data_IF_535906097801
#
_entry.id   IF_535906097801
#
_cell.length_a   1.000
_cell.length_b   1.000
_cell.length_c   1.000
_cell.angle_alpha   90.00
_cell.angle_beta   90.00
_cell.angle_gamma   90.00
#
_symmetry.space_group_name_H-M   'P 1'
#
loop_
_entity.id
_entity.type
_entity.pdbx_description
1 polymer ?
#
# COMPACT_ATOMS: atom_id res chain seq x y z
N UNK A 1 3.43 -21.65 -12.31
CA UNK A 1 2.79 -21.99 -11.05
C UNK A 1 4.23 -23.08 -11.03
N UNK A 2 4.87 -23.52 -10.11
CA UNK A 2 5.32 -24.56 -9.59
C UNK A 2 4.32 -25.82 -9.54
N UNK A 3 4.48 -27.23 -9.74
CA UNK A 3 3.50 -28.23 -9.42
C UNK A 3 3.07 -28.70 -7.80
N UNK A 4 3.79 -27.68 -7.35
CA UNK A 4 3.41 -27.12 -5.69
C UNK A 4 3.03 -25.98 -4.92
N UNK A 5 2.17 -25.74 -5.67
CA UNK A 5 1.31 -24.52 -5.64
C UNK A 5 0.21 -24.72 -5.40
N UNK A 6 -0.60 -25.65 -5.86
CA UNK A 6 -1.97 -25.91 -6.02
C UNK A 6 -2.43 -26.12 -4.41
N UNK A 7 -1.90 -26.42 -3.52
CA UNK A 7 -2.22 -26.60 -2.46
C UNK A 7 -1.84 -25.01 -1.23
N UNK A 8 -1.19 -24.43 -1.73
CA UNK A 8 -1.20 -22.80 -1.05
C UNK A 8 -2.15 -22.58 -1.67
N UNK A 9 -2.35 -22.11 -3.21
CA UNK A 9 -3.97 -21.49 -3.66
C UNK A 9 -5.15 -22.12 -2.99
N UNK A 10 -5.57 -23.35 -2.96
CA UNK A 10 -6.40 -23.48 -2.44
C UNK A 10 -6.33 -22.87 -0.68
N UNK A 11 -5.13 -23.22 -0.04
CA UNK A 11 -4.85 -22.48 0.90
C UNK A 11 -5.73 -21.25 1.38
N UNK A 12 -5.29 -20.40 0.18
CA UNK A 12 -5.41 -19.18 0.06
C UNK A 12 -6.84 -18.67 -0.06
N UNK A 13 -8.06 -19.76 -1.16
CA UNK A 13 -8.70 -19.20 -1.15
C UNK A 13 -9.92 -20.09 -0.07
N UNK A 14 -9.28 -21.05 0.81
CA UNK A 14 -10.39 -21.10 2.00
C UNK A 14 -10.16 -19.99 3.02
N UNK A 15 -9.32 -18.54 2.48
CA UNK A 15 -8.93 -17.67 3.79
C UNK A 15 -10.66 -16.94 3.43
N UNK A 16 -9.75 -15.30 4.02
CA UNK A 16 -11.04 -14.41 4.01
C UNK A 16 -11.17 -13.62 2.50
N UNK A 17 -12.57 -13.24 2.52
CA UNK A 17 -12.84 -12.51 1.50
C UNK A 17 -11.98 -11.70 0.29
N UNK A 18 -10.89 -10.52 1.28
CA UNK A 18 -10.00 -9.99 1.23
C UNK A 18 -8.65 -10.78 0.44
N UNK A 19 -8.70 -11.64 0.93
CA UNK A 19 -7.75 -13.12 0.08
C UNK A 19 -7.94 -13.47 -1.32
N UNK A 20 -9.41 -14.38 -0.93
CA UNK A 20 -9.58 -14.96 -2.01
C UNK A 20 -10.18 -14.17 -3.39
N UNK A 21 -10.73 -12.96 -3.48
CA UNK A 21 -11.05 -12.59 -4.83
C UNK A 21 -9.51 -11.61 -5.08
N UNK A 22 -8.30 -11.50 -4.43
CA UNK A 22 -7.45 -10.81 -5.05
C UNK A 22 -6.75 -12.25 -5.58
N UNK A 23 -6.64 -13.66 -5.20
CA UNK A 23 -6.25 -14.61 -5.48
C UNK A 23 -6.75 -14.58 -7.07
N UNK A 24 -8.23 -15.01 -7.15
CA UNK A 24 -8.80 -14.87 -8.30
C UNK A 24 -8.20 -14.16 -9.67
N UNK A 25 -8.16 -13.09 -9.07
CA UNK A 25 -7.82 -12.58 -9.93
C UNK A 25 -6.34 -11.76 -10.24
N UNK A 26 -5.87 -12.41 -9.26
CA UNK A 26 -3.89 -12.10 -9.83
C UNK A 26 -3.09 -12.97 -9.98
N UNK A 27 -3.86 -14.44 -9.64
CA UNK A 27 -2.94 -15.81 -9.58
C UNK A 27 -3.60 -16.28 -10.33
N UNK A 28 -5.04 -16.36 -10.38
CA UNK A 28 -5.95 -17.67 -11.16
C UNK A 28 -6.42 -17.01 -13.13
N UNK A 29 -6.16 -15.67 -12.72
CA UNK A 29 -6.60 -14.70 -14.21
C UNK A 29 -8.06 -15.38 -14.41
N UNK A 30 -8.82 -15.15 -13.05
CA UNK A 30 -10.41 -15.51 -13.32
C UNK A 30 -10.98 -14.04 -14.01
N UNK A 31 -12.21 -14.73 -14.69
CA UNK A 31 -13.30 -13.25 -15.01
C UNK A 31 -13.37 -12.13 -14.30
N UNK A 32 -13.39 -11.16 -14.52
CA UNK A 32 -13.54 -10.12 -13.80
C UNK A 32 -14.54 -10.01 -12.87
N UNK A 33 -15.48 -10.29 -13.97
CA UNK A 33 -16.86 -10.44 -13.29
C UNK A 33 -16.86 -11.70 -11.94
N UNK A 34 -16.57 -12.85 -11.71
CA UNK A 34 -16.43 -13.39 -10.80
C UNK A 34 -15.34 -12.52 -9.46
N UNK A 35 -14.23 -12.77 -9.75
CA UNK A 35 -13.41 -11.89 -8.79
C UNK A 35 -14.01 -10.51 -8.00
N UNK A 36 -14.75 -9.71 -9.02
CA UNK A 36 -15.81 -8.58 -8.53
C UNK A 36 -16.25 -9.23 -7.53
N UNK A 37 -17.95 -10.16 -7.89
CA UNK A 37 -18.34 -10.69 -7.03
C UNK A 37 -17.98 -10.86 -5.50
N UNK A 38 -16.76 -11.41 -5.58
CA UNK A 38 -15.97 -11.83 -4.21
C UNK A 38 -15.59 -10.73 -3.68
N UNK A 39 -15.58 -10.13 -4.45
CA UNK A 39 -14.81 -9.04 -3.61
C UNK A 39 -15.43 -7.65 -2.60
N UNK A 40 -17.10 -7.72 -3.97
CA UNK A 40 -18.32 -7.35 -3.13
C UNK A 40 -18.71 -7.34 -1.64
N UNK A 41 -17.98 -9.12 -1.62
CA UNK A 41 -18.50 -9.86 -0.06
C UNK A 41 -17.42 -9.49 1.00
N UNK A 42 -16.83 -8.54 0.84
CA UNK A 42 -15.94 -7.83 1.58
C UNK A 42 -16.31 -6.87 2.42
N UNK A 43 -17.61 -6.53 1.90
CA UNK A 43 -18.35 -5.51 2.83
C UNK A 43 -19.22 -6.07 3.55
N UNK A 44 -19.99 -7.47 3.50
CA UNK A 44 -20.62 -7.99 4.28
C UNK A 44 -20.02 -9.03 4.94
N UNK A 45 -18.75 -9.82 4.53
CA UNK A 45 -18.17 -10.53 5.63
C UNK A 45 -16.48 -10.38 6.01
N UNK A 46 -15.86 -11.26 7.00
CA UNK A 46 -14.47 -11.52 6.99
C UNK A 46 -14.07 -9.81 7.67
N UNK A 47 -12.11 -9.48 7.48
CA UNK A 47 -12.11 -8.49 7.94
C UNK A 47 -12.16 -7.06 7.59
N UNK A 48 -12.85 -7.01 6.78
CA UNK A 48 -13.61 -5.65 6.07
C UNK A 48 -14.71 -5.34 6.88
N UNK A 49 -15.65 -6.33 6.69
CA UNK A 49 -16.75 -6.09 7.65
C UNK A 49 -16.37 -5.60 9.09
N UNK A 50 -15.87 -6.72 9.83
CA UNK A 50 -15.16 -6.11 11.34
C UNK A 50 -15.06 -5.41 10.82
N UNK A 51 -13.98 -4.72 10.19
CA UNK A 51 -13.56 -3.46 10.27
C UNK A 51 -14.44 -2.48 10.49
N UNK A 52 -15.49 -2.45 9.47
CA UNK A 52 -16.93 -1.50 9.33
C UNK A 52 -17.63 -1.61 11.23
N UNK A 53 -17.70 -2.51 11.08
CA UNK A 53 -18.42 -3.02 12.46
C UNK A 53 -18.00 -2.14 14.24
N UNK A 54 -16.76 -1.77 13.56
CA UNK A 54 -16.05 -0.92 14.19
C UNK A 54 -16.30 0.92 14.70
N UNK A 55 -16.93 0.97 13.72
CA UNK A 55 -17.81 2.42 13.54
C UNK A 55 -18.36 3.07 14.47
N UNK A 56 -18.11 4.01 15.35
CA UNK A 56 -19.36 4.38 15.88
C UNK A 56 -20.48 5.18 15.19
N UNK A 57 -21.06 5.23 16.36
CA UNK A 57 -22.87 5.86 15.55
C UNK A 57 -22.49 7.57 15.04
N UNK A 58 -21.81 7.73 15.37
CA UNK A 58 -20.71 9.42 14.65
C UNK A 58 -20.08 8.94 13.46
N UNK A 59 -19.65 7.70 12.67
CA UNK A 59 -19.09 7.68 11.93
C UNK A 59 -18.08 7.38 11.41
N UNK A 60 -17.39 7.70 12.81
CA UNK A 60 -15.58 7.83 12.85
C UNK A 60 -15.52 5.99 13.30
N UNK A 61 -13.80 6.06 13.51
CA UNK A 61 -13.52 4.97 14.26
C UNK A 61 -12.84 5.37 15.44
N UNK A 62 -12.32 4.45 16.26
CA UNK A 62 -11.34 5.02 17.43
C UNK A 62 -10.58 5.09 17.25
N UNK A 63 -10.34 6.77 18.07
CA UNK A 63 -9.06 7.38 18.24
C UNK A 63 -7.65 6.10 18.95
N UNK A 64 -6.70 6.71 17.82
CA UNK A 64 -5.67 5.61 18.29
C UNK A 64 -4.58 5.21 17.29
N UNK A 65 -3.33 5.15 17.69
CA UNK A 65 -2.00 4.60 16.84
C UNK A 65 -2.32 3.78 15.78
N UNK A 66 -2.88 2.96 15.35
CA UNK A 66 -3.60 2.38 13.89
C UNK A 66 -5.06 2.15 14.74
N UNK A 67 -5.73 2.82 14.92
CA UNK A 67 -7.29 2.61 15.02
C UNK A 67 -7.92 3.74 14.48
N UNK A 68 -7.37 4.86 14.07
CA UNK A 68 -8.11 6.13 13.64
C UNK A 68 -8.39 6.02 12.49
N UNK A 69 -9.28 6.43 11.69
CA UNK A 69 -10.26 6.53 10.63
C UNK A 69 -8.76 6.47 9.08
N UNK A 70 -7.99 7.38 9.23
CA UNK A 70 -6.83 6.90 8.19
C UNK A 70 -6.64 5.61 8.06
N UNK A 71 -6.44 4.99 9.09
CA UNK A 71 -5.20 3.42 9.17
C UNK A 71 -6.29 2.51 9.00
N UNK A 72 -7.60 2.61 9.28
CA UNK A 72 -8.67 1.59 9.19
C UNK A 72 -8.93 1.80 7.43
N UNK A 73 -9.18 3.06 6.75
CA UNK A 73 -9.40 3.17 5.76
C UNK A 73 -8.46 2.67 4.51
N UNK A 74 -7.27 2.73 5.10
CA UNK A 74 -5.92 2.02 4.03
C UNK A 74 -6.48 0.37 4.23
N UNK A 75 -6.88 -0.46 5.38
CA UNK A 75 -6.30 -0.94 5.59
C UNK A 75 -7.98 -1.92 4.99
N UNK A 76 -9.02 -1.33 4.52
CA UNK A 76 -10.24 -1.40 4.10
C UNK A 76 -10.22 -1.00 2.22
N UNK A 77 -9.20 -0.55 2.33
CA UNK A 77 -8.64 -0.54 0.44
C UNK A 77 -7.94 -1.27 0.64
N UNK A 78 -7.48 -2.32 1.18
CA UNK A 78 -6.13 -3.39 0.77
C UNK A 78 -7.03 -4.19 0.99
N UNK A 79 -8.26 -4.29 1.70
CA UNK A 79 -9.20 -5.75 1.94
C UNK A 79 -9.87 -5.67 0.51
N UNK A 80 -9.91 -4.38 -0.49
CA UNK A 80 -10.46 -4.26 -1.97
C UNK A 80 -12.17 -4.16 -1.60
N UNK A 81 -12.50 -3.36 0.00
CA UNK A 81 -13.95 -2.90 0.17
C UNK A 81 -13.67 -2.20 -1.30
N UNK A 82 -15.61 -1.97 -1.73
CA UNK A 82 -16.08 -1.25 -3.11
C UNK A 82 -15.88 0.32 -3.05
N UNK A 83 -15.38 0.72 -3.86
CA UNK A 83 -15.27 2.38 -4.38
C UNK A 83 -16.28 3.24 -4.01
N UNK A 84 -16.24 4.16 -3.01
CA UNK A 84 -17.12 5.41 -2.75
C UNK A 84 -18.34 4.54 -1.95
N UNK A 85 -18.32 4.16 -1.12
CA UNK A 85 -18.23 2.65 -0.06
C UNK A 85 -18.75 4.02 1.47
N UNK A 86 -20.32 4.22 1.52
CA UNK A 86 -20.73 5.36 2.42
C UNK A 86 -19.86 4.97 3.76
N UNK A 87 -20.10 4.27 4.28
CA UNK A 87 -18.95 4.32 5.66
C UNK A 87 -17.84 4.73 5.58
N UNK A 88 -16.85 4.77 4.33
CA UNK A 88 -15.23 4.96 4.37
C UNK A 88 -15.31 6.80 3.95
N UNK A 89 -16.45 6.70 3.04
CA UNK A 89 -16.96 8.38 2.26
C UNK A 89 -16.81 9.54 3.77
N UNK A 90 -17.82 9.15 4.53
CA UNK A 90 -17.88 10.11 5.85
C UNK A 90 -16.88 10.66 6.11
N UNK A 91 -16.23 9.65 7.05
CA UNK A 91 -15.13 10.19 8.00
C UNK A 91 -14.26 10.43 7.17
N UNK A 92 -13.80 10.21 5.63
CA UNK A 92 -13.17 11.00 4.95
C UNK A 92 -13.04 12.09 4.53
N UNK A 93 -14.14 12.85 3.96
CA UNK A 93 -14.96 14.18 4.10
C UNK A 93 -14.19 14.69 5.34
N UNK A 94 -14.78 14.19 6.20
CA UNK A 94 -14.65 14.95 7.73
C UNK A 94 -13.19 14.99 7.77
N UNK A 95 -12.23 14.12 7.69
CA UNK A 95 -10.59 14.35 7.55
C UNK A 95 -10.24 15.48 6.75
N UNK A 96 -10.62 15.47 5.38
CA UNK A 96 -10.32 16.21 4.62
C UNK A 96 -10.99 17.70 4.85
N UNK A 97 -11.64 17.77 4.81
CA UNK A 97 -12.54 19.15 5.58
C UNK A 97 -11.62 19.90 6.45
N UNK A 98 -11.14 19.54 7.52
CA UNK A 98 -10.63 20.36 8.49
C UNK A 98 -9.11 20.72 7.94
N UNK A 99 -8.82 20.43 6.80
CA UNK A 99 -7.30 21.00 6.41
C UNK A 99 -7.89 21.52 4.99
N UNK A 100 -8.54 20.98 4.40
CA UNK A 100 -9.20 21.21 2.76
C UNK A 100 -10.91 21.26 2.79
N UNK A 101 -11.33 22.55 3.04
CA UNK A 101 -12.95 22.89 3.00
C UNK A 101 -13.37 23.16 1.98
N UNK A 102 -14.62 22.27 1.44
CA UNK A 102 -15.26 22.49 0.72
C UNK A 102 -15.85 23.78 0.01
N UNK A 103 -14.84 24.10 -1.26
CA UNK A 103 -15.50 25.47 -1.59
C UNK A 103 -14.20 26.43 -1.72
N UNK A 104 -13.06 25.78 -1.27
CA UNK A 104 -12.06 26.94 -0.56
C UNK A 104 -10.85 26.26 -2.06
N UNK A 105 -9.99 26.97 -2.09
CA UNK A 105 -8.69 26.43 -2.88
C UNK A 105 -7.75 25.90 -2.13
N UNK A 106 -7.18 25.09 -2.59
CA UNK A 106 -6.59 23.83 -1.81
C UNK A 106 -5.07 24.52 -1.96
N UNK A 107 -4.95 25.52 -0.66
CA UNK A 107 -3.46 25.26 -0.83
C UNK A 107 -2.31 24.36 -0.69
N UNK A 108 -1.54 23.61 -1.42
CA UNK A 108 -0.77 22.70 -1.34
C UNK A 108 0.39 22.98 -0.51
N UNK A 109 1.08 24.05 -0.63
CA UNK A 109 2.11 24.63 -0.27
C UNK A 109 1.81 24.83 1.63
N UNK A 110 0.43 25.51 1.72
CA UNK A 110 0.30 25.35 3.33
C UNK A 110 0.37 23.60 3.71
N UNK A 111 -0.33 22.55 3.11
CA UNK A 111 -0.31 21.14 3.56
C UNK A 111 0.83 20.31 3.55
N UNK A 112 1.83 20.96 2.45
CA UNK A 112 3.29 20.49 2.68
C UNK A 112 4.06 20.81 4.08
N UNK A 113 3.44 22.01 4.57
CA UNK A 113 4.47 22.65 5.85
C UNK A 113 3.89 22.01 7.11
N UNK A 114 2.18 21.73 6.89
CA UNK A 114 1.54 21.54 8.16
C UNK A 114 1.16 19.93 8.46
N UNK A 115 1.11 19.02 7.15
CA UNK A 115 0.77 17.76 7.08
C UNK A 115 1.74 16.97 6.83
N UNK A 116 2.33 15.62 7.21
CA UNK A 116 3.43 15.06 7.01
C UNK A 116 3.18 14.58 5.40
N UNK A 117 4.20 14.63 4.55
CA UNK A 117 3.89 14.03 3.08
C UNK A 117 3.26 12.83 3.23
N UNK A 118 3.79 11.77 3.94
CA UNK A 118 3.41 10.37 3.61
C UNK A 118 1.48 10.58 4.21
N UNK A 119 0.90 11.68 4.71
CA UNK A 119 -0.19 11.11 5.13
C UNK A 119 -0.81 11.79 3.86
N UNK A 120 -0.41 13.07 3.47
CA UNK A 120 -0.77 13.38 2.23
C UNK A 120 -0.69 12.57 0.74
N UNK A 121 -0.12 11.68 0.91
CA UNK A 121 -0.01 10.43 -0.14
C UNK A 121 -1.02 9.93 0.18
N UNK A 122 -1.30 9.50 1.52
CA UNK A 122 -2.80 8.34 1.75
C UNK A 122 -3.85 8.60 1.54
N UNK A 123 -3.95 10.90 1.75
CA UNK A 123 -5.66 11.33 1.46
C UNK A 123 -5.48 11.18 -0.24
N UNK A 124 -4.43 11.27 -0.48
CA UNK A 124 -4.94 11.48 -2.22
C UNK A 124 -5.26 10.13 -2.35
N UNK A 125 -4.64 9.07 -2.07
CA UNK A 125 -5.10 7.10 -2.61
C UNK A 125 -6.76 7.72 -2.14
N UNK A 126 -6.45 7.78 -0.73
CA UNK A 126 -7.97 7.40 0.03
C UNK A 126 -9.34 8.26 -1.14
N UNK A 127 -9.11 9.43 -0.98
CA UNK A 127 -9.85 10.58 -1.61
C UNK A 127 -10.31 10.11 -3.03
N UNK A 128 -9.12 9.43 -4.33
CA UNK A 128 -9.14 9.06 -5.18
C UNK A 128 -10.11 8.07 -5.69
N UNK A 129 -10.22 7.19 -4.05
CA UNK A 129 -10.84 5.69 -3.93
C UNK A 129 -12.13 5.83 -3.35
N UNK A 130 -12.32 6.79 -2.88
CA UNK A 130 -13.52 7.13 -1.91
C UNK A 130 -14.45 8.03 -2.31
N UNK A 131 -14.15 9.23 -2.66
CA UNK A 131 -14.41 10.01 -2.85
C UNK A 131 -14.39 10.85 -4.63
N UNK A 132 -14.92 10.08 -5.31
CA UNK A 132 -15.35 9.99 -6.88
C UNK A 132 -15.93 11.53 -7.19
N UNK A 133 -15.32 12.10 -7.93
CA UNK A 133 -15.06 13.59 -8.67
C UNK A 133 -14.90 14.46 -7.79
N UNK A 134 -14.67 14.59 -6.05
CA UNK A 134 -13.91 15.49 -5.44
C UNK A 134 -12.69 16.58 -5.50
N UNK A 135 -13.45 17.71 -6.10
CA UNK A 135 -12.40 18.22 -6.48
C UNK A 135 -11.22 19.17 -5.84
N UNK A 136 -11.34 18.71 -4.37
CA UNK A 136 -10.04 18.75 -3.68
C UNK A 136 -8.68 17.98 -3.80
N UNK A 137 -9.23 16.78 -4.44
CA UNK A 137 -8.63 15.24 -4.51
C UNK A 137 -7.26 15.84 -5.96
N UNK A 138 -7.78 16.28 -6.95
CA UNK A 138 -7.04 16.62 -8.33
C UNK A 138 -5.38 17.41 -7.11
N UNK A 139 -5.95 18.76 -6.81
CA UNK A 139 -4.95 19.96 -6.40
C UNK A 139 -3.84 19.42 -5.34
N UNK A 140 -4.34 18.18 -4.46
CA UNK A 140 -3.84 18.02 -3.63
C UNK A 140 -2.39 16.66 -4.20
N UNK A 141 -3.23 16.32 -4.96
CA UNK A 141 -2.34 15.14 -5.85
C UNK A 141 -1.23 16.16 -6.82
N UNK A 142 -1.57 17.29 -6.90
CA UNK A 142 -0.59 17.64 -7.94
C UNK A 142 0.31 18.36 -7.08
N UNK A 143 0.26 18.46 -5.74
CA UNK A 143 1.03 19.12 -4.75
C UNK A 143 1.99 18.32 -3.98
N UNK A 144 1.37 16.84 -4.03
CA UNK A 144 2.24 15.76 -3.68
C UNK A 144 3.06 15.18 -4.54
N UNK A 145 2.54 15.55 -5.71
CA UNK A 145 3.61 15.15 -6.83
C UNK A 145 4.42 16.04 -7.21
N UNK A 146 4.41 16.92 -7.18
CA UNK A 146 5.42 18.42 -7.20
C UNK A 146 6.56 18.91 -5.77
N UNK A 147 6.31 17.58 -4.81
CA UNK A 147 7.52 17.48 -3.70
C UNK A 147 8.17 16.58 -3.73
N UNK A 148 8.48 15.67 -5.28
CA UNK A 148 9.31 15.12 -5.19
C UNK A 148 10.57 15.37 -5.28
N UNK A 149 11.63 15.12 -4.80
CA UNK A 149 13.07 15.18 -4.16
C UNK A 149 13.99 14.92 -5.73
N UNK A 150 14.84 15.64 -6.05
CA UNK A 150 15.74 15.35 -6.80
C UNK A 150 15.98 13.96 -7.39
N UNK A 151 16.38 13.39 -5.95
CA UNK A 151 16.65 11.60 -5.36
C UNK A 151 15.93 10.42 -6.54
N UNK A 152 14.54 11.08 -6.61
CA UNK A 152 13.57 10.42 -7.74
C UNK A 152 12.88 10.35 -6.41
N UNK A 153 12.54 10.50 -5.09
CA UNK A 153 11.76 10.24 -4.29
C UNK A 153 10.93 11.26 -3.03
N UNK A 154 10.20 10.58 -2.02
CA UNK A 154 9.75 11.60 -0.73
C UNK A 154 10.33 11.76 0.23
N UNK A 155 10.41 12.33 1.23
CA UNK A 155 10.33 12.87 2.57
C UNK A 155 9.98 13.55 3.20
N UNK A 156 8.66 12.83 4.38
CA UNK A 156 7.96 13.68 5.16
C UNK A 156 9.31 15.09 5.78
N UNK A 157 10.17 14.86 5.92
CA UNK A 157 11.42 15.59 6.64
C UNK A 157 11.36 17.27 6.11
N UNK A 158 10.98 17.10 4.99
CA UNK A 158 10.59 18.50 4.06
C UNK A 158 9.67 19.82 4.79
N UNK A 159 8.65 18.79 5.42
CA UNK A 159 8.08 20.24 6.23
C UNK A 159 8.65 20.68 7.18
N UNK A 160 9.60 20.33 7.74
CA UNK A 160 10.62 20.89 9.05
C UNK A 160 12.09 21.21 8.82
N UNK A 161 12.49 20.69 7.67
CA UNK A 161 13.87 20.85 6.91
C UNK A 161 13.72 20.98 5.18
N UNK A 162 13.10 22.43 5.23
CA UNK A 162 13.50 22.84 3.64
C UNK A 162 14.74 22.22 2.83
N UNK A 163 15.48 22.16 3.50
CA UNK A 163 17.08 21.67 2.80
C UNK A 163 17.02 20.29 2.73
N UNK A 164 16.17 19.45 2.97
CA UNK A 164 16.05 18.05 2.82
C UNK A 164 16.74 17.49 1.37
N UNK A 165 17.22 16.67 0.76
CA UNK A 165 17.58 16.24 -0.11
C UNK A 165 17.49 14.64 0.04
N UNK A 166 17.40 13.80 0.27
CA UNK A 166 17.47 12.09 0.65
C UNK A 166 16.15 11.67 0.80
N UNK A 167 15.79 11.17 -0.34
CA UNK A 167 14.39 10.35 -0.14
C UNK A 167 13.81 9.04 1.10
N UNK A 168 12.97 9.33 1.70
CA UNK A 168 12.80 8.35 2.55
C UNK A 168 11.81 6.97 1.76
N UNK A 169 12.12 6.14 2.03
CA UNK A 169 11.50 4.43 1.52
C UNK A 169 10.29 4.56 2.15
N UNK A 170 10.27 4.76 3.15
CA UNK A 170 8.49 5.16 4.00
C UNK A 170 7.74 6.04 3.05
N UNK A 171 8.15 7.22 3.17
CA UNK A 171 7.67 8.23 2.88
C UNK A 171 7.12 8.05 1.18
N UNK A 172 8.23 7.72 0.22
CA UNK A 172 8.27 7.19 -0.65
C UNK A 172 7.19 6.43 -1.33
N UNK A 173 6.90 5.17 -0.84
CA UNK A 173 6.19 4.36 -0.66
C UNK A 173 4.43 4.64 -0.85
N UNK A 174 4.44 5.39 0.56
CA UNK A 174 3.19 5.94 1.04
C UNK A 174 2.62 6.82 -0.20
N UNK A 175 3.42 7.64 -0.65
CA UNK A 175 2.97 8.67 -1.32
C UNK A 175 2.62 7.77 -3.17
N UNK A 176 3.43 6.98 -3.81
CA UNK A 176 4.12 6.14 -4.84
C UNK A 176 2.62 4.84 -4.55
N UNK A 177 1.90 4.86 -3.59
CA UNK A 177 0.47 4.05 -3.85
C UNK A 177 -0.85 4.92 -3.82
N UNK A 178 -0.51 6.21 -3.29
CA UNK A 178 -1.41 7.17 -3.43
C UNK A 178 -1.59 7.51 -5.10
N UNK A 179 -0.90 8.00 -4.78
CA UNK A 179 -0.75 8.82 -6.51
C UNK A 179 -0.92 7.80 -7.81
N UNK A 180 -0.64 6.24 -7.76
CA UNK A 180 -0.72 5.38 -8.26
C UNK A 180 -2.83 4.92 -8.65
N UNK A 181 -2.99 5.35 -7.13
CA UNK A 181 -4.74 5.09 -7.27
C UNK A 181 -5.01 6.44 -7.98
N UNK A 182 -5.08 7.48 -7.62
CA UNK A 182 -5.25 9.06 -8.44
C UNK A 182 -5.35 8.90 -9.66
N UNK A 183 -3.68 8.48 -10.28
CA UNK A 183 -3.66 7.78 -11.67
C UNK A 183 -4.37 7.28 -12.22
N UNK A 184 -5.04 5.95 -12.04
CA UNK A 184 -5.52 4.83 -12.39
C UNK A 184 -6.84 5.64 -12.80
N UNK A 185 -7.12 6.31 -11.53
CA UNK A 185 -8.79 6.78 -11.32
C UNK A 185 -9.12 8.04 -12.19
N UNK A 186 -7.62 8.42 -13.05
CA UNK A 186 -7.90 9.69 -13.91
C UNK A 186 -7.96 11.40 -13.08
N UNK A 187 -7.48 11.11 -11.76
CA UNK A 187 -7.47 12.45 -11.16
C UNK A 187 -6.30 13.28 -11.10
N UNK A 188 -5.18 12.98 -11.82
CA UNK A 188 -4.15 13.56 -12.40
C UNK A 188 -3.48 12.32 -13.91
N UNK A 189 -2.67 13.36 -14.67
CA UNK A 189 -2.55 12.85 -15.66
C UNK A 189 -1.59 11.45 -15.54
N UNK A 190 -1.90 10.76 -16.00
CA UNK A 190 -0.97 9.18 -16.42
C UNK A 190 0.67 9.12 -16.33
N UNK A 191 0.85 10.13 -17.84
CA UNK A 191 2.17 10.78 -17.94
C UNK A 191 3.03 11.08 -16.87
N UNK A 192 2.46 11.87 -16.26
CA UNK A 192 3.15 12.94 -15.04
C UNK A 192 3.47 11.95 -13.84
N UNK A 193 2.06 10.96 -13.53
CA UNK A 193 2.94 10.24 -12.61
C UNK A 193 3.57 8.73 -13.06
N UNK A 194 3.52 8.30 -14.34
CA UNK A 194 4.81 7.25 -14.89
C UNK A 194 6.20 7.87 -14.79
N UNK A 195 6.43 8.87 -15.08
CA UNK A 195 7.63 9.93 -14.78
C UNK A 195 8.33 10.20 -13.53
N UNK A 196 7.59 10.39 -12.73
CA UNK A 196 7.80 10.45 -11.42
C UNK A 196 8.05 8.60 -10.52
N UNK A 197 7.04 8.11 -11.05
CA UNK A 197 6.99 6.52 -10.71
C UNK A 197 8.51 6.06 -10.99
N UNK A 198 9.14 6.53 -12.30
CA UNK A 198 10.41 5.90 -12.47
C UNK A 198 11.58 6.00 -11.91
N UNK A 199 11.49 6.97 -11.79
CA UNK A 199 12.33 8.01 -10.78
C UNK A 199 12.74 7.50 -9.81
N UNK A 200 11.17 7.00 -8.97
CA UNK A 200 10.98 6.66 -7.87
C UNK A 200 11.85 4.77 -7.54
N UNK A 201 11.24 4.30 -9.18
CA UNK A 201 12.05 2.79 -9.20
C UNK A 201 13.28 2.98 -9.22
N UNK A 202 13.74 3.69 -9.94
CA UNK A 202 15.37 4.19 -10.05
C UNK A 202 16.08 4.33 -8.54
N UNK A 203 15.35 5.12 -7.99
CA UNK A 203 16.48 5.27 -6.99
C UNK A 203 15.95 4.05 -5.54
N UNK A 204 14.87 3.17 -5.66
CA UNK A 204 14.69 1.57 -5.10
C UNK A 204 15.82 1.03 -5.79
N UNK A 205 16.13 0.60 -7.14
CA UNK A 205 16.91 -0.31 -7.43
C UNK A 205 18.34 0.19 -7.50
N UNK A 206 19.18 1.66 -7.41
CA UNK A 206 20.14 1.85 -6.52
C UNK A 206 20.41 1.57 -5.33
N UNK A 207 18.93 1.36 -4.42
CA UNK A 207 19.25 0.69 -3.11
C UNK A 207 19.07 -0.40 -3.13
N UNK A 208 18.59 -1.57 -4.16
CA UNK A 208 18.82 -3.17 -4.17
C UNK A 208 17.62 -3.09 -3.34
N UNK A 209 16.46 -2.63 -2.93
CA UNK A 209 15.25 -1.62 -2.28
C UNK A 209 15.74 -2.24 -0.46
N UNK A 210 17.07 -2.45 -0.10
CA UNK A 210 16.73 -2.35 1.32
C UNK A 210 18.49 -2.16 1.72
N UNK A 211 19.57 -1.59 0.57
CA UNK A 211 20.82 -1.75 1.00
C UNK A 211 21.13 -0.38 1.12
N UNK A 212 21.95 0.44 1.45
CA UNK A 212 22.61 1.38 1.40
C UNK A 212 23.59 1.74 -0.11
N UNK A 213 23.31 2.51 -0.62
CA UNK A 213 24.04 3.02 -2.15
C UNK A 213 25.66 3.29 -1.56
N UNK A 214 25.80 3.97 -0.69
CA UNK A 214 26.88 3.83 -0.21
C UNK A 214 28.27 3.07 0.52
N UNK A 215 27.61 2.19 1.20
CA UNK A 215 28.24 1.28 2.19
C UNK A 215 27.81 -0.66 1.71
N UNK A 216 26.72 -0.59 1.01
CA UNK A 216 26.27 -1.83 0.68
C UNK A 216 25.54 -2.31 1.30
N UNK A 217 25.65 -1.91 2.82
CA UNK A 217 24.98 -2.49 4.13
C UNK A 217 23.63 -2.80 3.87
N UNK A 218 22.70 -3.61 5.09
CA UNK A 218 21.33 -3.11 5.09
C UNK A 218 21.18 -2.00 6.22
N UNK A 219 20.32 -1.30 4.81
CA UNK A 219 19.89 0.02 5.65
C UNK A 219 18.90 -0.23 7.04
N UNK A 220 18.33 -1.09 7.23
CA UNK A 220 17.63 -1.47 8.47
C UNK A 220 17.02 -2.96 8.52
N UNK A 221 17.06 -3.54 9.71
CA UNK A 221 16.99 -4.70 9.38
C UNK A 221 15.08 -4.89 9.44
N UNK A 222 14.71 -3.84 9.57
CA UNK A 222 12.78 -4.06 9.93
C UNK A 222 12.62 -4.17 8.17
N UNK A 223 13.33 -3.32 7.22
CA UNK A 223 12.93 -3.71 6.07
C UNK A 223 12.57 -5.06 5.27
N UNK A 224 13.60 -5.84 5.58
CA UNK A 224 13.71 -7.51 5.60
C UNK A 224 12.82 -8.56 6.13
N UNK A 225 12.07 -7.55 7.19
CA UNK A 225 10.97 -8.35 8.16
C UNK A 225 9.77 -8.87 6.96
N UNK A 226 9.13 -10.10 7.38
CA UNK A 226 7.69 -9.94 6.57
C UNK A 226 6.43 -9.73 7.62
N UNK A 227 6.22 -8.42 7.08
CA UNK A 227 5.02 -7.80 8.07
C UNK A 227 4.17 -7.11 7.66
N UNK A 228 2.87 -7.54 8.42
CA UNK A 228 1.01 -7.14 8.14
C UNK A 228 0.56 -6.78 9.16
N UNK A 229 -0.58 -5.49 9.60
CA UNK A 229 -0.35 -4.36 8.50
C UNK A 229 1.02 -3.86 8.57
N UNK A 230 1.46 -3.07 7.56
CA UNK A 230 2.65 -2.57 7.19
C UNK A 230 2.11 -0.64 7.92
N UNK A 231 1.19 -0.18 7.96
CA UNK A 231 0.69 0.61 7.97
C UNK A 231 1.16 2.01 7.61
N UNK A 232 2.24 2.92 7.62
CA UNK A 232 3.20 3.40 7.19
C UNK A 232 4.80 3.09 6.76
N UNK A 233 4.83 1.99 7.11
CA UNK A 233 6.30 1.30 7.47
C UNK A 233 6.85 0.63 6.15
N UNK A 234 7.68 0.83 5.04
CA UNK A 234 7.97 0.09 4.63
C UNK A 234 9.14 -1.15 4.82
N UNK A 235 8.74 -2.19 3.69
CA UNK A 235 9.27 -3.86 3.73
C UNK A 235 9.68 -3.75 2.31
N UNK A 236 10.50 -4.78 2.14
CA UNK A 236 10.83 -5.23 0.52
C UNK A 236 9.91 -6.11 0.12
N UNK A 237 9.18 -6.98 0.82
CA UNK A 237 7.82 -7.55 0.18
C UNK A 237 6.84 -6.46 0.02
N UNK A 238 6.45 -5.38 0.78
CA UNK A 238 5.85 -4.19 -0.06
C UNK A 238 6.04 -3.34 -1.31
N UNK A 239 7.83 -3.38 -1.39
CA UNK A 239 8.66 -3.24 -2.67
C UNK A 239 8.59 -3.54 -3.53
N UNK A 240 8.76 -4.47 -3.57
CA UNK A 240 8.55 -6.14 -4.85
C UNK A 240 7.17 -6.18 -5.24
N UNK A 241 6.63 -5.79 -4.63
CA UNK A 241 4.74 -6.14 -4.79
C UNK A 241 4.39 -4.98 -5.31
N UNK A 242 5.17 -3.65 -4.71
CA UNK A 242 4.81 -2.53 -5.89
C UNK A 242 5.24 -2.56 -7.34
N UNK A 243 6.36 -2.87 -7.04
CA UNK A 243 7.35 -3.01 -8.63
C UNK A 243 7.07 -4.30 -9.35
N UNK A 244 6.17 -4.93 -9.13
CA UNK A 244 5.54 -5.65 -10.15
C UNK A 244 4.68 -4.86 -10.62
N UNK A 245 4.08 -4.06 -10.47
CA UNK A 245 3.22 -3.29 -11.68
C UNK A 245 3.90 -2.24 -12.19
N UNK A 246 5.39 -2.51 -12.66
CA UNK A 246 6.28 -1.56 -13.19
C UNK A 246 7.05 -2.01 -13.98
N UNK A 247 7.93 -1.74 -15.13
CA UNK A 247 8.93 -2.36 -15.54
C UNK A 247 10.18 -2.53 -14.96
N UNK A 248 10.81 -2.28 -13.68
CA UNK A 248 11.50 -2.47 -12.82
C UNK A 248 11.20 -3.99 -12.09
N UNK A 249 10.68 -4.90 -12.22
CA UNK A 249 9.95 -6.25 -11.94
C UNK A 249 10.94 -6.79 -12.83
N UNK A 250 11.83 -6.42 -13.91
CA UNK A 250 12.61 -7.26 -14.55
C UNK A 250 14.09 -6.96 -14.90
N UNK A 251 14.59 -6.34 -13.49
CA UNK A 251 15.51 -5.29 -13.37
C UNK A 251 16.67 -6.12 -12.65
N UNK A 252 18.03 -6.47 -12.89
CA UNK A 252 18.21 -7.96 -12.26
C UNK A 252 18.69 -7.14 -10.78
N UNK A 253 18.80 -6.09 -10.73
CA UNK A 253 19.29 -5.28 -9.23
C UNK A 253 18.06 -5.63 -8.30
N UNK A 254 16.81 -6.71 -8.35
CA UNK A 254 15.93 -6.87 -7.42
C UNK A 254 16.42 -8.15 -6.81
N UNK A 255 17.30 -8.77 -7.59
CA UNK A 255 17.72 -10.23 -7.35
C UNK A 255 17.95 -10.50 -5.69
N UNK A 256 18.46 -9.73 -5.53
CA UNK A 256 19.09 -10.28 -4.06
C UNK A 256 17.49 -10.01 -2.57
N UNK A 257 16.29 -8.85 -3.12
CA UNK A 257 15.48 -8.90 -2.20
C UNK A 257 14.02 -9.95 -3.04
N UNK A 258 14.26 -10.60 -4.10
CA UNK A 258 14.03 -11.83 -4.41
C UNK A 258 14.52 -13.10 -4.03
N UNK A 259 15.65 -13.20 -3.36
CA UNK A 259 16.46 -14.42 -2.93
C UNK A 259 15.54 -14.28 -1.65
N UNK A 260 15.61 -13.19 -0.75
CA UNK A 260 15.40 -12.72 0.42
C UNK A 260 14.30 -13.63 0.60
N UNK A 261 12.84 -13.37 -0.28
CA UNK A 261 11.89 -13.95 -0.30
C UNK A 261 11.67 -15.22 -0.11
N UNK A 262 12.24 -15.61 -1.52
CA UNK A 262 12.75 -17.59 -1.10
C UNK A 262 13.06 -17.96 -0.09
N UNK A 263 14.09 -17.03 0.41
CA UNK A 263 14.61 -17.96 2.12
C UNK A 263 13.48 -17.73 3.18
N UNK A 264 12.40 -17.21 2.82
CA UNK A 264 11.45 -17.04 4.21
C UNK A 264 10.21 -18.10 3.62
N UNK A 265 10.79 -18.74 2.28
CA UNK A 265 9.53 -19.84 2.32
C UNK A 265 9.70 -20.68 2.94
N UNK A 266 8.45 -21.55 3.71
CA UNK A 266 8.62 -22.54 4.33
C UNK A 266 8.21 -23.50 3.05
N UNK A 267 8.86 -24.89 4.14
CA UNK A 267 8.41 -26.12 3.23
C UNK A 267 7.23 -26.25 2.47
N UNK A 268 6.45 -25.87 2.80
CA UNK A 268 4.82 -25.89 2.88
C UNK A 268 4.45 -25.12 1.59
N UNK A 269 5.42 -24.12 1.00
CA UNK A 269 5.49 -23.25 0.22
C UNK A 269 4.81 -21.83 0.45
N UNK A 270 4.12 -21.38 1.91
CA UNK A 270 3.68 -20.47 2.44
C UNK A 270 4.87 -19.44 2.98
N UNK A 271 4.58 -18.21 3.48
CA UNK A 271 5.40 -17.41 3.96
C UNK A 271 4.30 -16.88 5.48
N UNK A 272 5.47 -16.84 6.47
CA UNK A 272 4.94 -16.24 8.03
C UNK A 272 4.75 -14.67 8.21
N UNK A 273 4.15 -14.80 8.99
CA UNK A 273 3.57 -13.09 9.46
C UNK A 273 5.04 -13.25 10.52
N UNK A 274 6.25 -12.43 10.33
CA UNK A 274 6.92 -12.48 11.48
C UNK A 274 7.26 -11.80 12.00
N UNK A 275 6.81 -10.48 11.96
CA UNK A 275 6.39 -9.23 12.90
C UNK A 275 5.36 -8.59 12.85
N UNK A 276 4.72 -8.43 13.75
CA UNK A 276 3.66 -7.06 13.65
C UNK A 276 3.89 -5.44 14.49
N UNK A 277 3.89 -4.17 13.78
CA UNK A 277 4.23 -3.14 14.03
C UNK A 277 3.51 -2.67 15.48
N UNK A 278 4.05 -2.75 16.36
CA UNK A 278 3.45 -2.67 17.60
C UNK A 278 2.38 -1.49 17.92
N UNK A 279 1.55 -1.81 18.35
CA UNK A 279 -0.06 -0.69 18.48
C UNK A 279 -1.17 -1.45 18.62
N UNK A 280 -1.85 -0.85 18.92
CA UNK A 280 -3.90 -1.61 18.80
C UNK A 280 -3.98 -1.60 17.63
N UNK A 281 -5.01 -2.87 16.79
CA UNK A 281 -5.50 -3.34 16.17
C UNK A 281 -6.86 -3.39 16.67
N UNK A 282 -8.53 -2.65 15.47
CA UNK A 282 -9.67 -3.19 15.62
C UNK A 282 -9.56 -4.33 15.34
N UNK A 283 -8.74 -5.06 14.43
CA UNK A 283 -9.14 -6.39 13.72
C UNK A 283 -7.44 -7.14 14.16
N UNK A 284 -7.77 -8.02 14.93
CA UNK A 284 -6.08 -8.85 14.57
C UNK A 284 -6.72 -9.98 13.28
N UNK A 285 -6.09 -9.96 12.18
CA UNK A 285 -6.05 -10.42 10.63
C UNK A 285 -5.54 -11.56 10.57
N UNK A 286 -4.19 -11.43 11.35
CA UNK A 286 -3.34 -12.98 11.60
C UNK A 286 -2.34 -12.55 12.85
N UNK A 287 -1.85 -13.81 13.10
CA UNK A 287 -0.92 -14.02 14.54
C UNK A 287 0.78 -14.16 13.71
N UNK A 288 1.24 -12.93 14.50
CA UNK A 288 2.80 -13.01 14.45
C UNK A 288 2.95 -14.70 14.52
N UNK A 289 4.78 -15.19 13.95
CA UNK A 289 5.04 -16.13 13.84
C UNK A 289 4.08 -17.16 12.90
N UNK A 290 2.92 -17.25 12.95
CA UNK A 290 2.07 -17.40 12.31
C UNK A 290 2.53 -17.69 10.95
N UNK A 291 1.53 -18.52 10.04
CA UNK A 291 1.48 -18.10 8.25
C UNK A 291 0.53 -17.06 8.05
N UNK A 292 0.97 -16.60 7.10
CA UNK A 292 0.28 -15.21 6.78
C UNK A 292 -0.38 -15.44 4.94
N UNK A 293 -1.39 -15.26 4.78
CA UNK A 293 -2.40 -15.49 3.61
C UNK A 293 -2.11 -14.14 2.91
N UNK A 294 -1.80 -13.14 4.10
CA UNK A 294 -1.29 -11.49 3.02
C UNK A 294 -0.04 -11.74 2.46
N UNK A 295 0.81 -12.72 2.91
CA UNK A 295 2.12 -12.16 2.87
C UNK A 295 2.98 -13.49 1.52
N UNK A 296 2.00 -14.38 1.94
CA UNK A 296 2.20 -15.43 1.33
C UNK A 296 1.48 -15.46 -0.52
N UNK A 297 0.51 -14.54 -0.31
CA UNK A 297 -0.34 -13.92 -1.62
C UNK A 297 0.31 -13.08 -2.44
N UNK A 298 0.92 -12.15 -1.70
CA UNK A 298 1.80 -10.75 -2.39
C UNK A 298 3.45 -11.72 -2.61
N UNK A 299 3.86 -12.42 -1.92
CA UNK A 299 5.18 -13.02 -2.49
C UNK A 299 4.77 -14.02 -3.94
N UNK A 300 3.39 -14.52 -3.59
CA UNK A 300 3.54 -15.45 -5.20
C UNK A 300 3.21 -14.34 -6.08
N UNK A 301 2.68 -13.21 -5.99
CA UNK A 301 2.14 -12.35 -7.18
C UNK A 301 3.52 -11.59 -7.45
N UNK A 302 4.56 -11.47 -7.30
CA UNK A 302 6.31 -10.86 -7.18
C UNK A 302 6.78 -11.90 -7.62
N UNK A 303 7.17 -13.54 -7.76
CA UNK A 303 7.40 -14.05 -7.93
C UNK A 303 6.74 -14.65 -9.18
N UNK A 304 5.58 -14.94 -9.83
CA UNK A 304 4.96 -14.68 -11.15
C UNK A 304 5.34 -13.38 -12.03
N UNK A 305 5.14 -12.35 -11.86
CA UNK A 305 5.63 -11.13 -12.17
C UNK A 305 7.15 -11.08 -12.81
N UNK A 306 7.94 -11.85 -11.85
CA UNK A 306 9.33 -11.69 -12.24
C UNK A 306 10.20 -12.45 -13.20
N UNK A 307 8.95 -13.73 -13.71
CA UNK A 307 9.23 -14.50 -14.21
C UNK A 307 10.31 -15.63 -13.66
N UNK A 308 10.18 -15.74 -12.57
CA UNK A 308 11.44 -16.56 -11.93
C UNK A 308 10.62 -17.09 -10.79
N UNK A 309 11.13 -18.79 -11.31
CA UNK A 309 10.39 -19.78 -11.16
C UNK A 309 11.04 -20.21 -9.70
N UNK A 310 10.06 -19.87 -8.46
CA UNK A 310 10.12 -20.27 -7.08
C UNK A 310 11.06 -21.79 -6.96
#
# INVERSE_FOLDING_TARGET
MAAGDDGVIQWLLDGDPAIRWQVMGDLLDAPPAEWERERRRTAEAGWAADLLGHQGSDGEWPKGRWTASTWTLLLLVACGLPEGHRAASGPLEGLLGRFMPRGEEVDGAFLLRRVDLCHLGFWVGLGAYFLDGDSRVGPLAEAVLGAQLEDGGWNCHVRNRPATRHSSFHTTFNVLEGLRIAAARGVIPESGFREAEARAAELMLQHRLFRSDRTGQVISERFTHLTYPWHWHYTVLRGLDYLRLTPAIGDERIEEAIELLRERRKPNGRWPLQKRIPGTLLVEMEKPGGESRWNTLRALRVIRSSGKVA
#
